data_IF_633715973507
#
_entry.id   IF_633715973507
#
_cell.length_a   1.000
_cell.length_b   1.000
_cell.length_c   1.000
_cell.angle_alpha   90.00
_cell.angle_beta   90.00
_cell.angle_gamma   90.00
#
_symmetry.space_group_name_H-M   'P 1'
#
loop_
_entity.id
_entity.type
_entity.pdbx_description
1 polymer ?
#
# COMPACT_ATOMS: atom_id res chain seq x y z
N UNK A 1 22.70 -14.53 -30.87
CA UNK A 1 22.61 -12.77 -30.39
C UNK A 1 21.33 -11.62 -30.56
N UNK A 2 20.92 -12.25 -31.66
CA UNK A 2 19.71 -11.44 -31.79
C UNK A 2 17.91 -12.22 -31.05
N UNK A 3 17.91 -12.96 -30.60
CA UNK A 3 16.77 -13.45 -29.73
C UNK A 3 16.57 -12.60 -28.01
N UNK A 4 18.01 -12.62 -27.95
CA UNK A 4 18.13 -11.50 -26.47
C UNK A 4 17.84 -10.17 -26.56
N UNK A 5 18.05 -9.73 -27.73
CA UNK A 5 17.97 -8.57 -28.13
C UNK A 5 16.76 -8.15 -28.18
N UNK A 6 15.84 -8.77 -29.20
CA UNK A 6 14.25 -8.95 -29.36
C UNK A 6 13.65 -9.17 -27.98
N UNK A 7 13.95 -9.99 -26.75
CA UNK A 7 13.47 -10.11 -25.95
C UNK A 7 13.23 -8.66 -24.82
N UNK A 8 14.75 -8.07 -25.03
CA UNK A 8 15.10 -6.99 -24.33
C UNK A 8 14.03 -5.73 -24.75
N UNK A 9 13.71 -5.55 -25.95
CA UNK A 9 13.42 -4.57 -26.60
C UNK A 9 11.69 -4.78 -26.46
N UNK A 10 11.04 -5.80 -26.40
CA UNK A 10 10.04 -6.62 -25.77
C UNK A 10 9.17 -6.36 -24.76
N UNK A 11 10.16 -6.44 -23.53
CA UNK A 11 10.44 -6.47 -22.12
C UNK A 11 10.00 -4.80 -21.45
N UNK A 12 10.94 -4.27 -23.13
CA UNK A 12 11.07 -2.81 -22.47
C UNK A 12 9.54 -1.48 -23.35
N UNK A 13 8.82 -2.17 -24.10
CA UNK A 13 7.75 -2.23 -24.66
C UNK A 13 6.85 -2.04 -23.46
N UNK A 14 6.49 -3.39 -23.18
CA UNK A 14 5.51 -4.13 -22.07
C UNK A 14 4.98 -2.70 -20.65
N UNK A 15 6.77 -2.67 -20.81
CA UNK A 15 6.83 -1.91 -19.14
C UNK A 15 6.55 -0.30 -19.06
N UNK A 16 6.67 0.32 -20.71
CA UNK A 16 5.86 1.69 -21.01
C UNK A 16 4.64 2.02 -21.11
N UNK A 17 3.78 0.45 -21.06
CA UNK A 17 2.47 0.47 -21.04
C UNK A 17 1.55 0.23 -19.97
N UNK A 18 2.42 0.12 -18.93
CA UNK A 18 2.17 -0.02 -17.69
C UNK A 18 1.35 1.26 -16.94
N UNK A 19 1.76 2.62 -17.13
CA UNK A 19 0.87 3.54 -16.67
C UNK A 19 -0.15 3.74 -17.08
N UNK A 20 -0.42 3.53 -18.38
CA UNK A 20 -2.01 3.57 -19.33
C UNK A 20 -2.46 2.64 -18.78
N UNK A 21 -2.25 1.29 -18.89
CA UNK A 21 -3.14 -0.14 -18.55
C UNK A 21 -4.02 0.27 -17.29
N UNK A 22 -2.95 0.94 -16.04
CA UNK A 22 -3.77 1.19 -14.93
C UNK A 22 -4.61 2.12 -14.88
N UNK A 23 -4.03 3.32 -15.63
CA UNK A 23 -5.40 4.88 -15.89
C UNK A 23 -6.14 4.33 -16.32
N UNK A 24 -6.50 3.41 -17.72
CA UNK A 24 -7.56 2.65 -18.31
C UNK A 24 -8.34 1.62 -17.46
N UNK A 25 -7.48 0.85 -16.75
CA UNK A 25 -8.50 0.48 -15.75
C UNK A 25 -9.35 1.16 -14.60
N UNK A 26 -8.82 1.95 -14.09
CA UNK A 26 -9.43 2.85 -13.60
C UNK A 26 -10.60 3.93 -13.79
N UNK A 27 -10.62 4.11 -15.21
CA UNK A 27 -11.25 4.53 -15.67
C UNK A 27 -12.36 3.69 -16.46
N UNK A 28 -12.16 2.49 -16.32
CA UNK A 28 -13.26 1.56 -16.84
C UNK A 28 -13.92 0.99 -15.66
N UNK A 29 -13.41 1.31 -14.65
CA UNK A 29 -14.06 0.99 -13.02
C UNK A 29 -15.31 2.09 -12.69
N UNK A 30 -14.72 3.15 -13.03
CA UNK A 30 -15.75 4.45 -12.90
C UNK A 30 -16.77 4.56 -13.44
N UNK A 31 -17.54 4.39 -13.58
CA UNK A 31 -18.10 4.02 -13.99
C UNK A 31 -19.40 3.37 -13.69
N UNK A 32 -19.20 2.09 -13.00
CA UNK A 32 -19.37 0.94 -12.63
C UNK A 32 -20.09 1.28 -10.94
N UNK A 33 -18.26 1.47 -10.47
CA UNK A 33 -18.83 1.78 -9.06
C UNK A 33 -19.34 3.50 -8.29
N UNK A 34 -18.82 4.27 -9.70
CA UNK A 34 -18.23 5.69 -9.40
C UNK A 34 -17.87 5.87 -8.70
N UNK A 35 -17.61 7.48 -8.66
CA UNK A 35 -16.57 8.52 -7.97
C UNK A 35 -15.78 8.82 -6.92
N UNK A 36 -16.53 8.35 -5.52
CA UNK A 36 -16.01 8.08 -4.05
C UNK A 36 -15.55 6.74 -4.26
N UNK A 37 -16.36 5.69 -4.55
CA UNK A 37 -15.47 3.92 -4.15
C UNK A 37 -14.47 3.80 -5.13
N UNK A 38 -14.38 4.67 -6.13
CA UNK A 38 -13.25 4.39 -7.27
C UNK A 38 -12.01 5.06 -6.54
N UNK A 39 -11.98 5.79 -5.92
CA UNK A 39 -11.66 6.71 -5.57
C UNK A 39 -10.74 6.16 -4.48
N UNK A 40 -11.39 5.40 -3.33
CA UNK A 40 -11.09 4.55 -2.19
C UNK A 40 -10.25 3.62 -3.17
N UNK A 41 -10.57 2.67 -3.73
CA UNK A 41 -10.16 1.52 -4.64
C UNK A 41 -8.48 2.21 -5.11
N UNK A 42 -8.59 3.43 -5.65
CA UNK A 42 -6.81 3.87 -5.83
C UNK A 42 -6.03 4.22 -4.99
N UNK A 43 -7.17 4.80 -3.45
CA UNK A 43 -5.72 4.91 -2.14
C UNK A 43 -5.62 3.51 -1.58
N UNK A 44 -6.35 3.01 -1.71
CA UNK A 44 -6.12 1.22 -0.99
C UNK A 44 -5.24 0.90 -1.68
N UNK A 45 -5.10 0.80 -3.04
CA UNK A 45 -4.04 0.35 -4.12
C UNK A 45 -2.62 1.04 -3.21
N UNK A 46 -2.75 2.29 -2.92
CA UNK A 46 -1.80 2.88 -2.85
C UNK A 46 -0.96 1.98 -1.74
N UNK A 47 -1.95 2.12 -0.60
CA UNK A 47 -1.58 1.00 0.75
C UNK A 47 -1.04 -0.14 0.85
N UNK A 48 -1.92 -0.99 -0.43
CA UNK A 48 -1.36 -2.52 -0.52
C UNK A 48 -0.02 -2.35 -1.53
N UNK A 49 0.71 -1.41 -2.14
CA UNK A 49 1.57 -1.33 -3.13
C UNK A 49 2.95 -0.91 -1.99
N UNK A 50 2.63 0.04 -1.11
CA UNK A 50 3.45 0.07 0.35
C UNK A 50 3.85 -0.89 1.34
N UNK A 51 2.48 -2.10 1.62
CA UNK A 51 2.58 -3.15 2.67
C UNK A 51 3.89 -4.27 1.94
N UNK A 52 3.45 -4.28 0.14
CA UNK A 52 4.03 -5.58 -0.44
C UNK A 52 5.30 -4.89 -0.65
N UNK A 53 6.16 -3.91 -0.54
CA UNK A 53 7.32 -3.65 -0.59
C UNK A 53 7.79 -4.33 0.77
N UNK A 54 7.58 -4.34 2.06
CA UNK A 54 8.03 -4.90 3.37
C UNK A 54 7.06 -6.84 2.82
N UNK A 55 6.08 -6.93 2.71
CA UNK A 55 6.00 -8.63 2.46
C UNK A 55 7.01 -8.96 1.26
N UNK A 56 6.11 -8.47 0.21
CA UNK A 56 6.45 -9.24 -1.46
C UNK A 56 8.21 -9.21 -1.69
N UNK A 57 8.87 -7.81 -1.54
CA UNK A 57 10.26 -7.82 -2.07
C UNK A 57 10.97 -8.23 -0.73
N UNK A 58 10.70 -7.46 0.65
CA UNK A 58 11.53 -7.76 1.90
C UNK A 58 11.21 -9.12 2.56
N UNK A 59 10.21 -9.54 2.45
CA UNK A 59 9.74 -10.83 3.02
C UNK A 59 9.15 -10.85 4.39
N UNK A 60 8.98 -9.52 4.48
CA UNK A 60 8.79 -9.56 6.57
C UNK A 60 7.16 -9.18 6.51
N UNK A 61 6.26 -10.22 7.03
CA UNK A 61 5.04 -9.77 7.48
C UNK A 61 4.74 -8.66 8.16
N UNK A 62 3.50 -7.73 8.07
CA UNK A 62 3.50 -6.80 8.97
C UNK A 62 2.00 -6.39 9.54
N UNK A 63 2.08 -6.66 10.73
CA UNK A 63 0.28 -6.65 11.63
C UNK A 63 0.36 -5.16 11.92
N UNK A 64 1.17 -4.35 11.51
CA UNK A 64 1.36 -3.49 12.36
C UNK A 64 0.72 -1.88 11.07
N UNK A 65 0.66 -2.49 10.01
CA UNK A 65 0.58 -1.23 8.60
C UNK A 65 -0.37 0.11 8.53
N UNK A 66 -1.41 -0.40 9.98
CA UNK A 66 -2.61 0.52 9.71
C UNK A 66 -2.23 1.80 10.72
N UNK A 67 -0.51 1.38 11.75
CA UNK A 67 -0.01 2.45 12.35
C UNK A 67 0.12 3.70 11.53
N UNK A 68 0.85 3.17 10.33
CA UNK A 68 1.38 3.83 9.66
C UNK A 68 0.52 4.89 8.41
N UNK A 69 -0.29 4.09 8.25
CA UNK A 69 -2.01 4.41 7.34
C UNK A 69 -2.36 5.80 8.59
N UNK A 70 -2.52 5.01 9.52
CA UNK A 70 -2.98 6.69 10.35
C UNK A 70 -2.47 7.30 11.11
N UNK A 71 -1.03 7.37 11.04
CA UNK A 71 -0.15 8.34 10.93
C UNK A 71 -0.40 9.67 10.24
N UNK A 72 -0.47 8.65 8.83
CA UNK A 72 -0.69 9.88 7.93
C UNK A 72 -1.97 10.66 7.90
N UNK A 73 -2.95 9.64 8.16
CA UNK A 73 -4.16 10.59 8.56
C UNK A 73 -4.55 11.43 9.35
N UNK A 74 -3.68 11.36 10.61
CA UNK A 74 -4.06 11.98 11.64
C UNK A 74 -2.72 13.14 11.74
N UNK A 75 -1.89 13.29 10.73
CA UNK A 75 -0.95 14.20 10.73
C UNK A 75 -1.38 14.87 9.78
N UNK A 76 -2.22 15.31 8.93
CA UNK A 76 -3.01 15.81 7.67
C UNK A 76 -4.27 16.79 8.93
N UNK A 77 -5.16 15.68 9.29
CA UNK A 77 -6.36 16.36 10.19
C UNK A 77 -5.54 17.05 11.10
N UNK A 78 -4.25 17.28 11.92
CA UNK A 78 -3.92 17.99 12.80
C UNK A 78 -2.95 19.31 12.32
N UNK A 79 -2.17 18.99 10.66
CA UNK A 79 -2.04 20.04 10.26
C UNK A 79 -3.03 21.01 9.42
N UNK A 80 -3.96 20.57 9.00
CA UNK A 80 -5.31 21.32 9.26
C UNK A 80 -5.82 22.03 9.46
N UNK A 81 -6.21 21.25 10.87
CA UNK A 81 -6.86 22.14 12.02
C UNK A 81 -5.93 23.58 12.83
N UNK A 82 -4.66 22.83 12.92
CA UNK A 82 -3.96 23.90 13.50
C UNK A 82 -2.73 24.56 12.90
N UNK A 83 -2.04 24.24 11.65
CA UNK A 83 -1.28 24.97 11.06
C UNK A 83 -1.68 25.88 9.82
N UNK A 84 -2.04 24.49 8.73
CA UNK A 84 -2.65 25.44 7.60
C UNK A 84 -3.45 24.56 7.23
N UNK A 85 -4.80 25.01 6.28
CA UNK A 85 -5.51 24.93 5.54
C UNK A 85 -5.06 24.33 4.32
N UNK A 86 -3.98 24.65 3.98
CA UNK A 86 -3.31 23.57 2.53
C UNK A 86 -2.74 22.23 2.24
N UNK A 87 -4.25 21.52 1.58
CA UNK A 87 -3.94 19.95 1.71
C UNK A 87 -2.74 19.42 0.62
N UNK A 88 -2.37 20.34 -0.19
CA UNK A 88 -0.79 20.10 -0.71
C UNK A 88 0.47 19.91 0.85
N UNK A 89 0.53 21.28 1.74
CA UNK A 89 0.86 21.21 2.74
C UNK A 89 0.90 20.19 3.76
N UNK A 90 -0.49 19.82 4.11
CA UNK A 90 -0.44 18.72 4.75
C UNK A 90 -0.37 17.44 4.56
N UNK A 91 -0.37 16.98 2.77
CA UNK A 91 0.41 16.02 2.24
C UNK A 91 1.73 15.67 2.60
N UNK A 92 2.16 16.65 2.78
CA UNK A 92 3.68 17.20 2.84
C UNK A 92 4.31 16.62 4.29
N UNK A 93 3.21 17.66 5.27
CA UNK A 93 3.49 16.80 6.75
C UNK A 93 3.87 15.52 6.98
N UNK A 94 2.28 14.85 6.14
CA UNK A 94 2.23 13.67 6.70
C UNK A 94 2.91 12.56 5.65
N UNK A 95 3.74 12.55 4.49
CA UNK A 95 5.07 11.78 4.14
C UNK A 95 6.46 12.17 5.26
N UNK A 96 6.35 13.42 5.81
CA UNK A 96 7.52 13.77 7.00
C UNK A 96 6.80 12.68 7.95
N UNK A 97 5.69 12.97 9.02
CA UNK A 97 5.30 11.81 9.85
C UNK A 97 5.37 10.60 9.88
N UNK A 98 5.02 10.01 8.46
CA UNK A 98 5.46 8.46 7.95
C UNK A 98 6.85 8.44 7.79
N UNK A 99 7.80 9.05 7.29
CA UNK A 99 9.23 8.60 7.35
C UNK A 99 9.77 8.90 8.52
N UNK A 100 9.30 9.71 9.71
CA UNK A 100 10.03 9.96 10.76
C UNK A 100 9.66 8.58 11.94
N UNK A 101 8.55 8.26 11.71
CA UNK A 101 7.89 6.67 12.55
C UNK A 101 8.79 5.52 11.78
N UNK A 102 9.24 5.81 10.48
CA UNK A 102 10.17 4.89 9.99
C UNK A 102 11.10 4.89 10.04
N UNK A 103 12.10 6.07 10.62
CA UNK A 103 13.12 6.39 11.24
C UNK A 103 13.39 6.38 12.71
N UNK A 104 12.38 6.07 13.81
CA UNK A 104 12.44 6.10 14.76
C UNK A 104 12.07 4.15 15.38
N UNK A 105 10.94 3.63 14.68
CA UNK A 105 10.90 2.96 15.19
C UNK A 105 11.30 1.52 14.21
N UNK A 106 11.92 1.95 12.92
CA UNK A 106 12.45 0.90 12.30
C UNK A 106 14.02 0.28 12.47
N UNK A 107 14.52 0.98 13.67
CA UNK A 107 15.39 0.00 13.92
C UNK A 107 15.35 -0.34 14.93
N UNK A 108 14.31 -0.74 15.95
CA UNK A 108 13.74 -1.47 16.85
C UNK A 108 13.18 -3.01 15.75
N UNK A 109 12.48 -2.49 15.05
CA UNK A 109 11.30 -3.64 14.56
C UNK A 109 12.35 -4.52 13.37
N UNK A 110 13.29 -3.74 12.90
CA UNK A 110 14.01 -4.45 11.71
C UNK A 110 15.35 -5.26 11.72
N UNK A 111 15.30 -5.32 13.42
CA UNK A 111 16.47 -5.98 13.86
C UNK A 111 15.94 -7.44 13.95
N UNK A 112 14.45 -7.26 14.13
CA UNK A 112 14.09 -8.97 14.20
C UNK A 112 13.41 -9.39 12.94
N UNK A 113 12.98 -10.95 13.23
CA UNK A 113 12.94 -11.92 12.34
C UNK A 113 11.86 -12.40 12.18
N UNK A 114 10.95 -13.21 11.05
CA UNK A 114 9.95 -14.25 11.16
C UNK A 114 9.06 -13.28 11.93
N UNK A 115 8.37 -14.13 13.21
CA UNK A 115 7.14 -14.01 13.64
C UNK A 115 7.24 -12.79 14.75
N UNK A 116 8.21 -12.69 15.12
CA UNK A 116 8.75 -11.09 16.19
C UNK A 116 8.39 -10.40 15.47
N UNK A 117 9.10 -9.89 13.93
CA UNK A 117 8.93 -8.67 13.10
C UNK A 117 7.38 -8.78 13.42
N UNK A 118 6.49 -9.42 12.71
CA UNK A 118 4.93 -9.11 12.75
C UNK A 118 4.42 -8.78 14.04
N UNK A 119 4.91 -9.67 15.18
CA UNK A 119 3.92 -9.59 16.35
C UNK A 119 4.79 -8.02 17.81
N UNK A 120 5.76 -7.51 16.88
CA UNK A 120 6.25 -5.91 17.66
C UNK A 120 5.66 -5.05 16.36
N UNK A 121 5.44 -5.04 15.04
CA UNK A 121 4.53 -4.10 14.39
C UNK A 121 3.20 -4.02 15.07
N UNK A 122 2.88 -5.17 15.43
CA UNK A 122 1.28 -5.25 16.10
C UNK A 122 1.55 -4.79 17.39
N UNK A 123 2.34 -4.91 18.08
CA UNK A 123 2.30 -4.23 19.47
C UNK A 123 2.56 -2.67 19.35
N UNK A 124 3.40 -2.39 18.22
CA UNK A 124 3.32 -0.94 18.13
C UNK A 124 2.17 -0.37 17.78
N UNK A 125 1.32 -1.15 16.75
CA UNK A 125 0.28 -0.75 16.28
C UNK A 125 -0.93 -0.69 17.44
N UNK A 126 -1.18 -1.23 18.56
CA UNK A 126 -1.50 -0.97 19.06
C UNK A 126 -1.64 -0.08 19.81
N UNK A 127 -0.33 0.03 20.87
CA UNK A 127 0.16 1.73 21.27
C UNK A 127 -0.48 2.62 20.68
N UNK A 128 -0.08 2.57 19.33
CA UNK A 128 -0.39 3.93 18.89
C UNK A 128 -2.08 3.96 18.52
N UNK A 129 -3.05 3.26 18.69
CA UNK A 129 -4.23 2.98 18.91
C UNK A 129 -5.04 3.63 20.29
N UNK A 130 -3.95 3.10 21.06
CA UNK A 130 -4.52 3.40 22.76
C UNK A 130 -3.62 4.76 22.65
N UNK A 131 -2.73 5.65 22.23
CA UNK A 131 -2.56 6.89 22.09
C UNK A 131 -3.71 7.64 21.92
N UNK A 132 -4.05 7.44 20.34
CA UNK A 132 -5.43 8.01 19.62
C UNK A 132 -5.86 8.26 20.53
N UNK A 133 -6.53 6.86 21.37
CA UNK A 133 -8.06 6.55 21.63
C UNK A 133 -8.09 7.55 23.36
N UNK A 134 -6.75 7.96 23.98
CA UNK A 134 -7.19 7.08 25.12
C UNK A 134 -5.45 9.24 25.47
N UNK A 135 -4.97 8.82 25.53
CA UNK A 135 -4.02 9.56 25.90
C UNK A 135 -4.04 10.96 25.09
N UNK A 136 -3.96 10.86 24.03
CA UNK A 136 -4.22 12.22 23.18
C UNK A 136 -5.50 12.41 22.78
N UNK A 137 -6.58 11.79 23.34
CA UNK A 137 -8.21 12.05 23.38
C UNK A 137 -8.39 13.42 23.07
N UNK A 138 -7.74 14.35 24.03
CA UNK A 138 -8.01 15.71 23.62
C UNK A 138 -7.90 16.41 22.58
N UNK A 139 -6.70 15.87 21.76
CA UNK A 139 -6.08 16.57 20.76
C UNK A 139 -6.38 15.74 18.91
N UNK A 140 -7.28 14.29 19.50
CA UNK A 140 -7.31 13.49 18.17
C UNK A 140 -8.71 13.04 18.33
N UNK A 141 -9.38 14.13 19.17
CA UNK A 141 -11.09 13.38 19.36
C UNK A 141 -11.68 12.06 19.73
N UNK A 142 -10.48 11.18 20.44
CA UNK A 142 -10.49 10.16 21.09
C UNK A 142 -11.86 9.82 19.50
N UNK A 143 -12.33 9.04 20.39
CA UNK A 143 -13.31 7.88 19.87
C UNK A 143 -14.89 8.85 18.52
N UNK A 144 -14.56 9.75 19.17
CA UNK A 144 -15.05 10.76 17.90
C UNK A 144 -14.14 10.64 16.80
N UNK A 145 -13.25 10.83 16.73
CA UNK A 145 -12.41 11.32 15.58
C UNK A 145 -12.65 12.97 15.59
N UNK A 146 -12.21 13.33 14.43
CA UNK A 146 -11.86 14.75 14.06
C UNK A 146 -11.92 15.28 12.49
N UNK A 147 -12.51 16.24 12.15
CA UNK A 147 -13.10 16.47 10.67
C UNK A 147 -11.73 17.65 10.30
N UNK A 148 -11.39 17.64 9.22
CA UNK A 148 -9.95 17.93 8.60
C UNK A 148 -10.43 19.01 7.74
N UNK A 149 -9.93 20.39 7.58
CA UNK A 149 -10.65 21.62 7.01
C UNK A 149 -9.87 22.09 5.79
N UNK A 150 -10.00 21.79 4.50
CA UNK A 150 -9.21 22.20 3.37
C UNK A 150 -9.65 23.49 2.51
N UNK A 151 -8.62 24.56 2.64
CA UNK A 151 -9.17 25.45 1.73
C UNK A 151 -9.20 25.10 0.26
N UNK A 152 -10.02 26.23 -0.18
CA UNK A 152 -10.32 26.25 -1.92
C UNK A 152 -9.30 26.48 -2.35
N UNK A 153 -8.43 25.96 -3.14
CA UNK A 153 -7.09 26.39 -4.43
C UNK A 153 -7.90 27.04 -5.36
N UNK A 154 -7.37 28.02 -5.62
CA UNK A 154 -7.65 28.58 -7.26
C UNK A 154 -7.28 27.33 -8.27
N UNK A 155 -6.21 26.46 -8.24
CA UNK A 155 -6.04 25.75 -9.30
C UNK A 155 -6.89 24.05 -9.08
N UNK A 156 -6.77 23.63 -7.46
CA UNK A 156 -7.24 22.22 -7.36
C UNK A 156 -8.19 22.62 -6.22
N UNK A 157 -9.15 22.15 -6.74
CA UNK A 157 -11.00 22.52 -5.83
C UNK A 157 -11.43 21.39 -5.33
N UNK A 158 -10.57 20.75 -3.85
CA UNK A 158 -10.77 19.26 -3.34
C UNK A 158 -12.38 19.38 -3.00
N UNK A 159 -13.19 20.05 -2.93
CA UNK A 159 -14.94 20.47 -3.07
C UNK A 159 -15.04 19.99 -3.66
N UNK A 160 -14.50 19.55 -5.16
CA UNK A 160 -15.01 18.64 -6.55
C UNK A 160 -14.31 17.32 -6.08
N UNK A 161 -15.34 15.92 -6.25
CA UNK A 161 -15.05 14.90 -6.02
C UNK A 161 -14.57 13.80 -7.53
N UNK A 162 -14.52 15.01 -8.55
CA UNK A 162 -13.74 14.94 -9.62
C UNK A 162 -12.20 14.92 -9.72
N UNK A 163 -12.24 16.03 -9.07
CA UNK A 163 -10.73 16.71 -8.87
C UNK A 163 -10.12 15.93 -8.06
N UNK A 164 -10.54 15.05 -6.98
CA UNK A 164 -9.81 14.52 -6.23
C UNK A 164 -9.66 13.21 -6.34
N UNK A 165 -10.87 12.86 -7.62
CA UNK A 165 -10.71 11.14 -8.19
C UNK A 165 -8.90 11.50 -8.89
N UNK A 166 -9.39 12.36 -9.80
CA UNK A 166 -8.03 12.81 -10.96
C UNK A 166 -7.06 12.63 -9.60
N UNK A 167 -6.77 13.41 -9.04
CA UNK A 167 -5.77 13.82 -8.22
C UNK A 167 -4.70 12.56 -7.44
N UNK A 168 -5.88 12.06 -6.41
CA UNK A 168 -5.67 10.51 -6.26
C UNK A 168 -4.94 9.61 -7.51
N UNK A 169 -5.64 9.28 -8.51
CA UNK A 169 -5.02 8.58 -9.68
C UNK A 169 -3.52 8.97 -10.18
N UNK A 170 -3.41 10.56 -9.89
CA UNK A 170 -2.07 11.11 -10.11
C UNK A 170 -1.42 10.58 -9.16
N UNK A 171 -1.43 10.51 -7.84
CA UNK A 171 -0.74 9.93 -6.47
C UNK A 171 -0.73 8.59 -7.25
N UNK A 172 -1.44 7.69 -7.07
CA UNK A 172 -1.21 6.01 -7.63
C UNK A 172 0.10 6.01 -8.69
N UNK A 173 -0.17 6.58 -9.72
CA UNK A 173 0.69 6.63 -10.90
C UNK A 173 2.39 7.13 -10.09
N UNK A 174 2.16 7.89 -9.54
CA UNK A 174 3.36 8.63 -8.97
C UNK A 174 4.20 7.54 -8.02
N UNK A 175 3.35 6.81 -7.14
CA UNK A 175 3.79 6.12 -6.25
C UNK A 175 3.99 4.46 -6.96
N UNK A 176 3.21 4.36 -8.01
CA UNK A 176 3.55 3.23 -8.29
C UNK A 176 4.90 3.02 -9.16
N UNK A 177 5.09 4.48 -10.00
CA UNK A 177 6.29 4.89 -10.83
C UNK A 177 7.34 5.14 -9.91
N UNK A 178 7.37 5.28 -8.53
CA UNK A 178 8.69 5.34 -7.55
C UNK A 178 9.15 4.27 -7.29
N UNK A 179 7.76 3.11 -7.01
CA UNK A 179 8.03 2.09 -6.33
C UNK A 179 8.95 1.30 -7.33
N UNK A 180 8.44 1.47 -8.44
CA UNK A 180 8.96 0.63 -9.40
C UNK A 180 10.25 0.75 -9.89
N UNK A 181 11.00 2.12 -9.68
CA UNK A 181 12.07 2.19 -9.87
C UNK A 181 12.72 2.01 -9.17
N UNK A 182 12.27 2.19 -7.36
CA UNK A 182 13.00 1.23 -7.00
C UNK A 182 13.27 -0.11 -7.00
N UNK A 183 12.41 -0.65 -6.77
CA UNK A 183 12.08 -2.40 -7.10
C UNK A 183 13.49 -2.31 -8.32
N UNK A 184 13.36 -1.99 -8.74
CA UNK A 184 14.51 -2.18 -10.40
C UNK A 184 15.23 -1.57 -10.28
N UNK A 185 16.16 -0.48 -9.15
CA UNK A 185 17.44 -0.59 -9.15
C UNK A 185 18.52 -1.49 -8.65
N UNK A 186 19.65 -1.30 -8.23
CA UNK A 186 20.24 -2.32 -7.50
C UNK A 186 20.08 -2.05 -5.65
N UNK A 187 19.38 -1.67 -5.25
CA UNK A 187 19.06 -1.67 -3.76
C UNK A 187 17.73 -2.68 -3.97
N UNK A 188 16.84 -2.76 -4.85
CA UNK A 188 15.64 -3.31 -5.36
C UNK A 188 16.07 -4.98 -5.07
N UNK A 189 17.15 -5.32 -5.53
CA UNK A 189 17.75 -6.58 -6.18
C UNK A 189 18.80 -6.87 -4.90
N UNK A 190 18.72 -6.16 -3.86
CA UNK A 190 19.88 -5.99 -2.80
C UNK A 190 18.55 -7.09 -1.66
N UNK A 191 17.36 -6.33 -1.77
CA UNK A 191 16.44 -6.22 -0.71
C UNK A 191 15.52 -8.25 -1.42
N UNK A 192 15.74 -8.42 -2.28
CA UNK A 192 15.32 -9.44 -2.57
C UNK A 192 16.43 -10.91 -2.05
N UNK A 193 17.52 -10.60 -2.80
CA UNK A 193 18.58 -11.34 -2.42
C UNK A 193 18.67 -11.58 -0.69
N UNK A 194 18.51 -10.47 0.26
CA UNK A 194 17.86 -10.84 1.79
C UNK A 194 17.05 -11.31 2.27
N UNK A 195 15.71 -11.31 0.88
CA UNK A 195 14.68 -12.02 1.26
C UNK A 195 15.19 -13.24 1.17
N UNK A 196 15.70 -14.03 -0.13
CA UNK A 196 15.92 -15.56 0.07
C UNK A 196 17.27 -16.10 0.86
N UNK A 197 18.12 -15.26 1.18
CA UNK A 197 19.53 -15.63 2.52
C UNK A 197 19.67 -14.62 2.87
N UNK A 198 19.65 -13.93 3.34
CA UNK A 198 19.81 -12.61 4.58
C UNK A 198 21.59 -13.10 5.29
N UNK A 199 21.87 -14.06 5.19
CA UNK A 199 22.93 -14.43 5.60
C UNK A 199 24.29 -14.67 4.91
N UNK A 200 23.51 -15.37 3.67
CA UNK A 200 25.00 -15.13 2.10
C UNK A 200 24.51 -13.30 1.80
N UNK A 201 23.77 -12.70 2.11
CA UNK A 201 24.25 -11.10 1.72
C UNK A 201 25.27 -11.11 2.78
N UNK A 202 25.02 -11.14 3.92
CA UNK A 202 25.98 -10.47 4.85
C UNK A 202 27.26 -10.89 5.01
N UNK A 203 27.70 -12.01 3.92
CA UNK A 203 29.01 -12.80 4.22
C UNK A 203 29.75 -12.13 2.43
N UNK A 204 28.57 -11.57 1.79
CA UNK A 204 29.19 -10.64 0.66
C UNK A 204 29.68 -9.54 1.22
N UNK A 205 29.15 -8.76 2.30
CA UNK A 205 29.96 -7.79 2.63
C UNK A 205 28.72 -6.75 3.00
N UNK A 206 27.59 -7.05 2.68
CA UNK A 206 26.68 -5.87 2.63
C UNK A 206 26.19 -5.54 4.25
N UNK A 207 25.70 -4.72 4.37
CA UNK A 207 24.83 -4.35 5.64
C UNK A 207 23.78 -4.48 5.16
N UNK A 208 22.88 -5.30 5.70
CA UNK A 208 21.82 -5.63 5.15
C UNK A 208 20.85 -5.15 6.49
N UNK A 209 21.10 -4.68 7.58
CA UNK A 209 20.18 -3.81 8.38
C UNK A 209 19.87 -2.39 7.92
N UNK A 210 20.70 -1.64 7.15
CA UNK A 210 20.76 -0.40 6.61
C UNK A 210 19.62 -0.58 5.16
N UNK A 211 19.25 -1.70 4.35
CA UNK A 211 18.59 -1.38 2.99
C UNK A 211 17.52 -2.23 3.84
N UNK A 212 17.06 -2.99 5.20
CA UNK A 212 15.94 -3.49 5.42
C UNK A 212 15.28 -2.28 5.81
N UNK A 213 16.41 -1.29 6.87
CA UNK A 213 15.76 0.26 7.52
C UNK A 213 15.30 1.07 6.40
N UNK A 214 16.08 1.31 5.71
CA UNK A 214 15.26 1.84 4.13
C UNK A 214 14.42 1.63 3.50
N UNK A 215 13.96 0.59 3.67
CA UNK A 215 13.04 -0.36 2.77
C UNK A 215 11.85 -0.04 3.91
N UNK A 216 11.58 -0.38 4.89
CA UNK A 216 10.92 0.45 6.05
C UNK A 216 10.69 1.30 5.85
N UNK A 217 11.49 2.27 6.13
CA UNK A 217 11.31 3.67 6.23
C UNK A 217 10.03 3.89 4.82
N UNK A 218 10.57 3.65 3.58
CA UNK A 218 9.76 3.54 2.14
C UNK A 218 8.54 3.06 2.32
N UNK A 219 8.28 1.95 2.85
CA UNK A 219 7.13 1.63 2.80
C UNK A 219 6.04 2.16 3.77
N UNK A 220 6.49 2.98 5.44
CA UNK A 220 5.92 3.62 6.41
C UNK A 220 5.37 4.75 5.43
N UNK A 221 6.31 5.63 4.76
CA UNK A 221 6.05 6.95 4.25
C UNK A 221 4.93 7.03 3.32
N UNK A 222 5.01 5.80 2.32
CA UNK A 222 4.07 5.45 1.33
C UNK A 222 2.63 5.21 1.82
N UNK A 223 2.63 4.22 2.92
CA UNK A 223 1.83 4.21 3.85
C UNK A 223 1.05 5.27 4.64
N UNK A 224 1.55 6.04 4.78
CA UNK A 224 1.53 7.30 5.58
C UNK A 224 0.48 8.40 4.74
N UNK A 225 1.32 8.45 3.28
CA UNK A 225 0.55 9.11 2.17
C UNK A 225 -0.80 8.35 1.73
N UNK A 226 -0.92 6.97 1.70
CA UNK A 226 -2.49 6.62 1.38
C UNK A 226 -3.35 7.36 2.38
N UNK A 227 -3.03 7.15 3.73
CA UNK A 227 -3.39 7.66 4.52
C UNK A 227 -3.68 9.11 4.38
N UNK A 228 -2.92 9.95 4.25
CA UNK A 228 -3.19 11.00 3.77
C UNK A 228 -4.45 11.93 2.83
N UNK A 229 -4.19 10.87 1.49
CA UNK A 229 -5.24 11.05 0.64
C UNK A 229 -6.71 10.35 1.14
N UNK A 230 -6.76 9.68 2.31
CA UNK A 230 -8.30 9.37 2.76
C UNK A 230 -8.74 10.63 3.41
N UNK A 231 -7.94 11.15 4.16
CA UNK A 231 -8.62 12.27 4.86
C UNK A 231 -8.86 13.26 3.70
N UNK A 232 -7.90 13.30 2.74
CA UNK A 232 -8.54 14.57 1.61
C UNK A 232 -9.48 14.43 1.11
N UNK A 233 -9.79 12.78 0.80
CA UNK A 233 -11.60 12.00 0.20
C UNK A 233 -12.81 11.95 1.21
N UNK A 234 -12.39 12.17 2.46
CA UNK A 234 -13.34 11.71 3.50
C UNK A 234 -13.93 12.85 4.11
N UNK A 235 -12.71 14.05 4.83
CA UNK A 235 -12.41 15.10 5.47
C UNK A 235 -12.49 15.25 6.91
N UNK A 236 -12.51 13.68 7.40
CA UNK A 236 -12.62 12.98 9.02
C UNK A 236 -11.46 11.87 9.21
N UNK A 237 -11.04 11.95 9.81
CA UNK A 237 -10.34 10.98 10.68
C UNK A 237 -10.94 10.31 11.92
N UNK A 238 -10.85 8.84 11.76
CA UNK A 238 -11.10 7.90 12.74
C UNK A 238 -10.45 7.27 13.63
N UNK A 239 -10.68 6.49 14.85
CA UNK A 239 -9.21 5.50 15.26
C UNK A 239 -9.15 4.45 14.61
N UNK A 240 -10.15 4.20 13.90
CA UNK A 240 -10.40 2.87 12.80
C UNK A 240 -8.90 2.69 11.83
N UNK A 241 -8.65 4.19 11.51
CA UNK A 241 -7.69 4.40 10.68
C UNK A 241 -6.40 3.36 11.35
N UNK A 242 -6.13 3.38 12.26
CA UNK A 242 -4.71 2.65 13.59
C UNK A 242 -5.52 1.33 14.05
N UNK A 243 -6.76 1.16 13.92
CA UNK A 243 -7.27 -0.51 14.31
C UNK A 243 -6.33 -1.85 13.66
N UNK A 244 -5.78 -1.74 14.81
CA UNK A 244 -5.10 -3.53 14.06
C UNK A 244 -5.65 -4.58 13.59
N UNK A 245 -6.80 -4.44 13.58
CA UNK A 245 -7.77 -5.96 13.40
C UNK A 245 -7.87 -5.59 11.57
N UNK A 246 -8.10 -4.65 11.40
CA UNK A 246 -7.99 -3.96 10.15
C UNK A 246 -7.02 -4.19 9.08
N UNK A 247 -5.88 -4.54 10.18
CA UNK A 247 -4.44 -5.12 8.71
C UNK A 247 -4.45 -6.41 8.47
N UNK A 248 -5.51 -6.85 8.69
CA UNK A 248 -5.57 -8.07 7.84
C UNK A 248 -6.25 -8.26 6.35
N UNK A 249 -6.79 -6.73 6.12
CA UNK A 249 -7.14 -6.04 4.98
C UNK A 249 -6.26 -5.86 4.11
N UNK A 250 -5.33 -5.39 4.47
CA UNK A 250 -3.98 -5.51 3.49
C UNK A 250 -3.26 -6.26 2.94
N UNK A 251 -3.41 -7.38 4.19
CA UNK A 251 -2.55 -9.09 3.62
C UNK A 251 -2.91 -9.29 2.72
N UNK A 252 -4.65 -9.52 2.99
CA UNK A 252 -5.53 -10.47 2.09
C UNK A 252 -5.88 -10.03 0.87
N UNK A 253 -5.08 -8.35 0.15
CA UNK A 253 -5.23 -7.94 -1.05
C UNK A 253 -4.03 -8.14 -1.40
N UNK A 254 -2.84 -8.27 -0.45
CA UNK A 254 -1.55 -8.53 -0.99
C UNK A 254 -1.54 -9.96 -1.37
N UNK A 255 -2.17 -10.92 -0.69
CA UNK A 255 -1.82 -12.54 -0.80
C UNK A 255 -2.98 -12.76 -2.30
N UNK A 256 -4.30 -12.21 -2.55
CA UNK A 256 -5.07 -12.49 -3.94
C UNK A 256 -3.68 -11.53 -4.77
N UNK A 257 -3.29 -10.77 -5.16
CA UNK A 257 -2.72 -9.87 -5.59
C UNK A 257 -1.25 -11.26 -6.35
N UNK A 258 -0.94 -11.04 -5.41
CA UNK A 258 0.52 -12.10 -5.55
C UNK A 258 1.60 -11.28 -5.40
N UNK A 259 1.94 -11.79 -4.16
CA UNK A 259 3.85 -11.38 -2.91
C UNK A 259 4.45 -11.06 -4.58
N UNK A 260 5.49 -9.84 -4.15
CA UNK A 260 6.27 -9.59 -5.01
C UNK A 260 6.20 -8.86 -6.43
N UNK A 261 5.42 -8.71 -6.76
CA UNK A 261 4.60 -8.08 -8.09
C UNK A 261 3.87 -6.61 -8.22
N UNK A 262 4.24 -5.59 -8.04
CA UNK A 262 3.68 -4.10 -7.59
C UNK A 262 2.22 -4.54 -8.76
N UNK A 263 1.92 -5.10 -9.97
CA UNK A 263 0.85 -5.12 -10.56
C UNK A 263 -0.01 -5.82 -9.64
N UNK A 264 0.49 -7.55 -9.22
CA UNK A 264 -0.06 -7.97 -7.82
C UNK A 264 -0.59 -7.18 -7.00
N UNK A 265 -0.21 -6.02 -6.06
CA UNK A 265 -0.84 -5.31 -5.51
C UNK A 265 -1.97 -4.17 -5.46
N UNK A 266 -1.95 -3.91 -7.07
CA UNK A 266 -3.01 -2.61 -7.61
C UNK A 266 -4.19 -3.96 -7.73
N UNK A 267 -3.78 -5.13 -8.60
CA UNK A 267 -5.27 -6.36 -8.90
C UNK A 267 -5.38 -6.74 -7.94
N UNK A 268 -4.89 -7.17 -6.82
CA UNK A 268 -5.21 -7.52 -5.14
C UNK A 268 -5.97 -6.82 -4.75
N UNK A 269 -5.42 -5.26 -4.73
CA UNK A 269 -6.66 -4.24 -3.76
C UNK A 269 -7.75 -3.84 -4.52
N UNK A 270 -7.54 -4.18 -5.79
CA UNK A 270 -8.83 -3.89 -6.92
C UNK A 270 -10.01 -5.37 -6.25
N UNK A 271 -9.57 -6.06 -6.27
CA UNK A 271 -10.59 -7.25 -6.54
C UNK A 271 -10.56 -7.32 -4.91
N UNK A 272 -9.70 -7.35 -3.75
CA UNK A 272 -10.28 -7.35 -2.12
C UNK A 272 -10.84 -6.00 -1.77
N UNK A 273 -11.38 -5.11 -2.50
CA UNK A 273 -11.86 -3.97 -2.37
C UNK A 273 -13.57 -4.70 -3.13
N UNK A 274 -13.29 -4.53 -4.20
CA UNK A 274 -15.02 -5.28 -5.07
C UNK A 274 -15.46 -6.13 -4.37
N UNK A 275 -14.67 -7.85 -4.03
CA UNK A 275 -15.30 -8.39 -3.62
C UNK A 275 -15.48 -7.72 -1.95
N UNK A 276 -14.92 -7.35 -0.93
CA UNK A 276 -15.50 -6.73 0.15
C UNK A 276 -16.75 -5.98 0.14
N UNK A 277 -17.02 -4.97 -0.66
CA UNK A 277 -18.30 -4.00 -0.81
C UNK A 277 -19.33 -4.84 -1.17
N UNK A 278 -18.97 -5.52 -2.03
CA UNK A 278 -20.24 -6.48 -2.82
C UNK A 278 -20.95 -7.55 -1.50
N UNK A 279 -19.75 -8.29 -1.00
CA UNK A 279 -20.08 -9.01 -0.09
C UNK A 279 -20.92 -7.97 1.47
N UNK A 280 -20.60 -6.88 1.76
CA UNK A 280 -20.38 -5.86 2.98
C UNK A 280 -22.07 -5.35 2.81
N UNK A 281 -22.91 -5.26 1.66
CA UNK A 281 -23.64 -4.82 1.24
C UNK A 281 -24.90 -6.18 1.13
N UNK A 282 -24.48 -7.68 1.08
CA UNK A 282 -25.73 -8.46 1.10
C UNK A 282 -25.27 -9.57 2.62
N UNK A 283 -24.11 -9.42 3.24
CA UNK A 283 -24.01 -10.37 4.07
C UNK A 283 -23.77 -9.53 5.28
N UNK A 284 -24.55 -9.78 6.64
CA UNK A 284 -23.64 -8.95 7.96
C UNK A 284 -22.14 -9.70 7.95
N UNK A 285 -21.90 -10.84 7.88
CA UNK A 285 -20.97 -11.12 8.67
C UNK A 285 -19.53 -11.89 7.24
N UNK A 286 -19.44 -10.35 6.76
CA UNK A 286 -18.75 -10.79 5.06
C UNK A 286 -17.35 -11.19 5.84
N UNK A 287 -16.76 -10.47 6.36
CA UNK A 287 -14.96 -10.88 7.49
C UNK A 287 -15.62 -12.44 7.16
N UNK A 288 -15.95 -13.21 7.86
CA UNK A 288 -15.86 -14.97 7.59
C UNK A 288 -16.08 -15.47 6.38
N UNK A 289 -16.42 -14.72 5.38
CA UNK A 289 -16.84 -15.40 3.97
C UNK A 289 -15.23 -14.97 3.12
N UNK A 290 -14.94 -13.90 3.52
CA UNK A 290 -13.40 -13.26 3.15
C UNK A 290 -12.29 -14.53 3.85
N UNK A 291 -12.36 -13.84 5.34
CA UNK A 291 -11.39 -15.68 5.52
C UNK A 291 -11.36 -16.87 5.18
N UNK A 292 -12.67 -17.26 4.60
CA UNK A 292 -13.00 -18.34 4.28
C UNK A 292 -11.97 -18.61 2.37
N UNK A 293 -12.59 -17.25 1.34
CA UNK A 293 -12.10 -17.14 0.28
C UNK A 293 -10.45 -16.99 0.05
N UNK A 294 -9.74 -16.32 1.28
CA UNK A 294 -8.85 -16.65 1.43
C UNK A 294 -7.88 -17.64 1.75
N UNK A 295 -8.64 -18.54 2.74
CA UNK A 295 -8.21 -19.64 2.49
C UNK A 295 -7.95 -20.66 1.37
N UNK A 296 -9.14 -20.61 0.35
CA UNK A 296 -8.71 -21.06 -1.11
C UNK A 296 -7.91 -20.45 -2.10
N UNK A 297 -8.01 -18.95 -1.81
CA UNK A 297 -6.50 -18.22 -2.64
C UNK A 297 -5.58 -18.98 -1.78
N UNK A 298 -5.04 -18.94 -0.44
CA UNK A 298 -3.51 -19.45 -0.19
C UNK A 298 -3.27 -20.87 -0.78
N UNK A 299 -4.57 -21.75 -0.39
CA UNK A 299 -3.91 -23.08 -0.98
C UNK A 299 -3.78 -22.97 -2.51
N UNK A 300 -4.76 -22.82 -3.18
CA UNK A 300 -5.06 -23.17 -4.83
C UNK A 300 -4.06 -22.04 -5.28
N UNK A 301 -3.61 -20.99 -4.84
CA UNK A 301 -3.38 -20.18 -5.79
C UNK A 301 -1.61 -19.97 -5.10
N UNK A 302 -0.92 -20.46 -4.86
CA UNK A 302 0.73 -19.89 -4.15
C UNK A 302 0.87 -18.74 -4.55
N UNK A 303 0.85 -18.54 -5.92
CA UNK A 303 1.79 -17.29 -6.57
C UNK A 303 0.72 -16.23 -6.96
N UNK A 304 -0.48 -16.03 -6.58
CA UNK A 304 -1.90 -15.16 -6.26
C UNK A 304 -2.12 -14.77 -8.14
N UNK A 305 -3.23 -14.25 -8.05
CA UNK A 305 -4.35 -13.87 -9.33
C UNK A 305 -2.98 -13.38 -10.39
N UNK A 306 -2.00 -12.69 -9.64
CA UNK A 306 -0.73 -12.24 -10.46
C UNK A 306 -0.26 -13.43 -11.60
N UNK A 307 0.38 -14.17 -10.53
CA UNK A 307 1.56 -15.25 -10.66
C UNK A 307 0.37 -16.06 -11.84
N UNK A 308 -0.99 -16.31 -11.48
CA UNK A 308 -1.29 -17.58 -12.33
C UNK A 308 -1.62 -16.87 -13.52
N UNK A 309 -1.89 -15.78 -13.74
CA UNK A 309 -2.45 -15.00 -15.07
C UNK A 309 -1.07 -14.79 -15.91
N UNK A 310 0.26 -15.01 -15.49
CA UNK A 310 1.60 -14.43 -16.37
C UNK A 310 1.83 -16.37 -16.73
N UNK A 311 1.41 -16.89 -15.32
CA UNK A 311 2.02 -18.41 -15.73
C UNK A 311 0.76 -19.11 -16.96
N UNK A 312 -0.36 -18.95 -17.27
CA UNK A 312 -1.03 -19.30 -18.55
C UNK A 312 -0.38 -18.47 -19.90
N UNK A 313 -0.29 -17.47 -19.84
CA UNK A 313 0.40 -16.92 -20.51
C UNK A 313 2.07 -17.24 -21.43
N UNK A 314 2.50 -17.55 -20.04
CA UNK A 314 4.19 -18.34 -20.19
C UNK A 314 3.71 -19.61 -21.55
N UNK A 315 2.90 -20.51 -20.73
CA UNK A 315 2.65 -22.00 -21.07
C UNK A 315 2.03 -21.70 -22.61
N UNK A 316 0.85 -21.09 -22.89
CA UNK A 316 1.19 -20.48 -24.26
C UNK A 316 2.11 -20.24 -25.01
N UNK A 317 2.67 -19.53 -24.68
CA UNK A 317 3.94 -19.52 -25.65
C UNK A 317 4.83 -20.34 -25.74
N UNK A 318 5.06 -21.21 -24.88
CA UNK A 318 6.00 -22.29 -25.02
C UNK A 318 5.29 -23.45 -25.84
N UNK A 319 3.66 -23.79 -25.84
CA UNK A 319 3.09 -24.22 -26.92
C UNK A 319 3.01 -23.92 -28.44
N UNK A 320 3.26 -22.52 -28.69
CA UNK A 320 3.55 -22.00 -29.74
C UNK A 320 4.44 -22.24 -30.43
N UNK A 321 5.34 -22.31 -29.81
CA UNK A 321 6.80 -22.17 -29.76
C UNK A 321 7.42 -24.09 -30.37
N UNK A 322 6.82 -24.73 -30.10
CA UNK A 322 7.06 -26.19 -30.65
C UNK A 322 5.89 -26.52 -31.40
#
# INVERSE_FOLDING_TARGET
METVRTDLTKRNIWRAFDIPIIIAGFLVILPILGINRTTDFAIFCIFVLAFNILYGFMGRLSFGHMLYLGTGAYAVTLFSEHISQNPLLAILAALVAGALIGVILGPIIVRTTGACFALINLAFCQVGYFLVLVAFSRYTGGEDGMSAYFSKMPLLNFGNKGVVFGFVLFCLVLAYFFLKKFTASPYGVLIRSIKENETRVKFLGYNTFNYKWITFIISTTVSAFAGALSIVNYGYVTPSFIDPSRAVEVIFAALIGGSGSLYGSIIGGVVYMAISNYLASYIPRWEMFLGFALLIVVFRFRTGVWGFITGLFTRRRDALAR
#
